data_IF_859956216822
#
_entry.id   IF_859956216822
#
_cell.length_a   1.000
_cell.length_b   1.000
_cell.length_c   1.000
_cell.angle_alpha   90.00
_cell.angle_beta   90.00
_cell.angle_gamma   90.00
#
_symmetry.space_group_name_H-M   'P 1'
#
loop_
_entity.id
_entity.type
_entity.pdbx_description
1 polymer ?
#
# COMPACT_ATOMS: atom_id res chain seq x y z
N UNK A 1 -17.41 19.00 -28.81
CA UNK A 1 -16.63 17.74 -28.49
C UNK A 1 -16.84 17.58 -26.96
N UNK A 2 -17.45 18.82 -26.26
CA UNK A 2 -16.96 18.71 -24.76
C UNK A 2 -18.51 18.32 -24.21
N UNK A 3 -19.45 18.41 -25.13
CA UNK A 3 -21.47 18.57 -25.57
C UNK A 3 -21.77 17.44 -24.79
N UNK A 4 -20.86 15.96 -25.42
CA UNK A 4 -21.23 14.47 -25.13
C UNK A 4 -20.33 13.78 -24.00
N UNK A 5 -19.55 14.75 -23.27
CA UNK A 5 -18.35 14.02 -22.31
C UNK A 5 -19.19 13.87 -21.08
N UNK A 6 -19.29 12.71 -20.80
CA UNK A 6 -19.72 12.26 -19.36
C UNK A 6 -18.61 11.62 -18.74
N UNK A 7 -18.92 12.32 -17.11
CA UNK A 7 -17.26 11.89 -16.67
C UNK A 7 -17.45 10.93 -16.41
N UNK A 8 -16.29 10.09 -16.02
CA UNK A 8 -16.17 8.51 -14.93
C UNK A 8 -16.67 8.76 -13.87
N UNK A 9 -16.56 7.59 -13.27
CA UNK A 9 -17.63 6.97 -12.26
C UNK A 9 -16.37 7.80 -11.06
N UNK A 10 -17.01 8.48 -10.04
CA UNK A 10 -16.15 8.62 -9.22
C UNK A 10 -15.30 7.59 -8.06
N UNK A 11 -14.25 7.69 -7.85
CA UNK A 11 -13.43 6.78 -7.23
C UNK A 11 -14.28 7.01 -6.05
N UNK A 12 -14.37 5.96 -5.24
CA UNK A 12 -15.60 5.24 -4.12
C UNK A 12 -15.09 5.51 -2.64
N UNK A 13 -13.62 6.40 -2.83
CA UNK A 13 -13.23 6.76 -1.25
C UNK A 13 -12.90 8.08 -1.18
N UNK A 14 -12.77 8.87 -2.65
CA UNK A 14 -13.12 10.34 -2.72
C UNK A 14 -14.30 10.53 -2.39
N UNK A 15 -15.56 10.08 -3.22
CA UNK A 15 -16.77 10.20 -3.26
C UNK A 15 -17.28 10.17 -1.65
N UNK A 16 -16.71 9.16 -1.04
CA UNK A 16 -17.05 9.13 0.94
C UNK A 16 -16.13 10.14 1.40
N UNK A 17 -15.21 10.62 1.32
CA UNK A 17 -14.50 12.23 1.84
C UNK A 17 -16.24 13.04 1.68
N UNK A 18 -16.45 12.99 0.59
CA UNK A 18 -17.00 14.11 0.34
C UNK A 18 -18.19 14.36 0.88
N UNK A 19 -19.19 12.57 1.02
CA UNK A 19 -20.13 12.31 1.86
C UNK A 19 -20.37 12.78 3.85
N UNK A 20 -18.73 12.47 3.73
CA UNK A 20 -18.54 12.35 5.20
C UNK A 20 -17.74 13.86 5.93
N UNK A 21 -17.74 14.77 4.75
CA UNK A 21 -17.57 16.71 4.77
C UNK A 21 -18.63 17.04 4.92
N UNK A 22 -19.87 17.02 4.15
CA UNK A 22 -21.29 17.17 4.41
C UNK A 22 -22.05 16.88 4.93
N UNK A 23 -21.75 15.51 6.15
CA UNK A 23 -22.49 15.47 7.28
C UNK A 23 -22.36 16.49 8.44
N UNK A 24 -23.51 17.26 8.75
CA UNK A 24 -23.66 17.77 10.03
C UNK A 24 -22.97 17.24 11.40
N UNK A 25 -23.62 15.96 11.45
CA UNK A 25 -23.06 15.58 12.88
C UNK A 25 -21.45 15.27 13.83
N UNK A 26 -21.74 15.89 14.52
CA UNK A 26 -20.04 16.07 15.18
C UNK A 26 -19.78 14.88 15.53
N UNK A 27 -20.32 13.65 15.77
CA UNK A 27 -20.22 12.20 16.19
C UNK A 27 -19.21 11.33 15.32
N UNK A 28 -19.93 11.70 14.19
CA UNK A 28 -19.33 10.80 13.03
C UNK A 28 -18.16 10.59 12.99
N UNK A 29 -17.86 9.16 12.73
CA UNK A 29 -16.37 8.55 12.54
C UNK A 29 -16.11 8.39 11.31
N UNK A 30 -14.80 8.66 10.98
CA UNK A 30 -14.24 8.49 9.56
C UNK A 30 -12.93 7.15 9.65
N UNK A 31 -14.06 5.67 9.32
CA UNK A 31 -12.29 4.67 9.20
C UNK A 31 -12.10 4.64 7.99
N UNK A 32 -12.99 5.05 6.62
CA UNK A 32 -12.79 5.00 5.12
C UNK A 32 -11.31 5.58 4.65
N UNK A 33 -10.63 6.71 5.11
CA UNK A 33 -9.56 6.99 4.65
C UNK A 33 -8.41 6.82 4.89
N UNK A 34 -7.45 6.23 4.04
CA UNK A 34 -6.11 5.57 4.41
C UNK A 34 -4.84 6.37 5.20
N UNK A 35 -4.85 7.24 5.84
CA UNK A 35 -3.98 8.00 6.62
C UNK A 35 -4.14 7.48 8.29
N UNK A 36 -2.78 7.80 8.67
CA UNK A 36 -2.30 7.82 10.17
C UNK A 36 -3.34 8.91 10.67
N UNK A 37 -3.42 8.50 11.73
CA UNK A 37 -4.15 9.41 13.01
C UNK A 37 -3.47 9.33 14.44
N UNK A 38 -3.07 10.12 14.81
CA UNK A 38 -2.83 9.94 16.45
C UNK A 38 -4.09 10.25 17.44
N UNK A 39 -4.16 9.98 18.66
CA UNK A 39 -5.49 9.82 20.19
C UNK A 39 -5.81 11.35 20.07
N UNK A 40 -5.66 11.99 19.07
CA UNK A 40 -6.15 13.85 19.15
C UNK A 40 -6.89 13.79 17.25
N UNK A 41 -6.90 12.81 16.52
CA UNK A 41 -7.45 12.76 15.14
C UNK A 41 -6.70 12.94 14.33
N UNK A 42 -5.42 13.67 14.58
CA UNK A 42 -4.51 14.68 13.48
C UNK A 42 -4.03 13.38 12.97
N UNK A 43 -3.13 14.01 11.57
CA UNK A 43 -2.47 13.14 10.83
C UNK A 43 -0.76 14.34 11.13
N UNK A 44 -0.17 13.75 12.20
CA UNK A 44 1.21 14.80 12.11
C UNK A 44 1.97 14.70 11.31
N UNK A 45 2.77 15.19 11.58
CA UNK A 45 4.32 15.51 10.75
C UNK A 45 5.02 14.71 11.35
N UNK A 46 6.18 14.02 11.24
CA UNK A 46 7.25 13.62 11.98
C UNK A 46 8.16 14.41 12.13
N UNK A 47 8.81 14.43 13.51
CA UNK A 47 10.07 15.65 13.78
C UNK A 47 11.19 15.18 12.79
N UNK A 48 11.50 14.16 12.33
CA UNK A 48 12.63 13.75 11.70
C UNK A 48 12.29 14.62 10.21
N UNK A 49 10.88 14.60 9.44
CA UNK A 49 10.50 15.26 8.19
C UNK A 49 10.69 16.60 8.45
N UNK A 50 10.53 17.22 9.72
CA UNK A 50 10.40 19.02 9.91
C UNK A 50 12.09 18.86 10.10
N UNK A 51 12.85 18.26 10.18
CA UNK A 51 14.31 18.43 10.76
C UNK A 51 14.79 18.67 9.18
N UNK A 52 14.28 17.66 8.25
CA UNK A 52 15.12 17.34 7.19
C UNK A 52 14.90 18.52 6.57
N UNK A 53 13.70 18.88 6.48
CA UNK A 53 13.12 20.37 5.64
C UNK A 53 14.02 21.45 6.12
N UNK A 54 13.99 21.69 7.05
CA UNK A 54 15.14 22.60 7.31
C UNK A 54 16.37 22.63 7.14
N UNK A 55 16.80 21.36 7.37
CA UNK A 55 18.25 21.73 6.37
C UNK A 55 18.56 21.64 4.99
N UNK A 56 17.22 21.41 4.35
CA UNK A 56 17.25 21.32 2.81
C UNK A 56 17.12 22.94 2.95
N UNK A 57 16.09 23.71 3.43
CA UNK A 57 15.80 25.15 3.31
C UNK A 57 16.44 25.77 3.70
N UNK A 58 17.94 25.41 4.43
CA UNK A 58 19.30 26.34 4.76
C UNK A 58 20.14 26.10 4.16
N UNK A 59 20.26 24.87 3.15
CA UNK A 59 21.19 24.32 2.95
C UNK A 59 21.22 24.43 1.19
N UNK A 60 20.08 24.54 0.37
CA UNK A 60 19.48 24.88 -1.07
C UNK A 60 19.69 26.31 -1.42
N UNK A 61 20.37 26.23 -2.38
CA UNK A 61 20.47 27.04 -3.00
C UNK A 61 19.85 27.63 -5.10
N UNK A 62 19.63 26.34 -4.99
CA UNK A 62 18.44 26.42 -6.36
C UNK A 62 17.39 25.54 -6.56
N UNK A 63 16.80 25.70 -7.49
CA UNK A 63 15.11 24.93 -7.83
C UNK A 63 15.50 24.62 -9.55
N UNK A 64 16.71 24.35 -9.66
CA UNK A 64 16.90 23.80 -11.21
C UNK A 64 16.23 22.28 -11.20
N UNK A 65 15.89 22.00 -12.05
CA UNK A 65 15.34 20.64 -12.53
C UNK A 65 16.68 19.45 -12.11
N UNK A 66 15.85 18.54 -11.48
CA UNK A 66 16.97 17.21 -11.35
C UNK A 66 17.31 16.66 -12.57
N UNK A 67 17.74 15.27 -12.14
CA UNK A 67 17.50 14.23 -13.81
C UNK A 67 15.90 13.85 -13.78
N UNK A 68 15.96 13.06 -15.50
CA UNK A 68 15.20 12.56 -15.47
C UNK A 68 14.40 11.18 -15.08
N UNK A 69 16.07 10.62 -14.57
CA UNK A 69 15.18 9.62 -13.49
C UNK A 69 14.87 9.89 -11.90
N UNK A 70 15.17 11.55 -11.83
CA UNK A 70 15.15 11.76 -10.04
C UNK A 70 16.59 12.13 -9.54
N UNK A 71 16.52 12.31 -8.56
CA UNK A 71 17.60 12.47 -7.40
C UNK A 71 18.31 11.27 -7.17
N UNK A 72 20.17 11.25 -7.89
CA UNK A 72 20.49 9.44 -7.86
C UNK A 72 20.56 9.14 -6.20
N UNK A 73 21.04 10.55 -5.37
CA UNK A 73 21.05 10.04 -4.03
C UNK A 73 19.92 9.60 -3.46
N UNK A 74 19.05 10.19 -3.38
CA UNK A 74 17.35 9.61 -3.12
C UNK A 74 17.37 8.04 -3.54
N UNK A 75 17.50 7.75 -5.02
CA UNK A 75 17.28 6.50 -5.76
C UNK A 75 18.52 5.05 -4.40
N UNK A 76 19.27 5.84 -4.49
CA UNK A 76 20.12 4.53 -3.73
C UNK A 76 19.74 4.87 -2.35
N UNK A 77 19.55 5.45 -1.32
CA UNK A 77 18.86 5.51 -0.62
C UNK A 77 17.79 4.83 -0.38
N UNK A 78 16.72 4.90 -1.06
CA UNK A 78 16.01 3.47 -1.43
C UNK A 78 16.19 2.43 -1.71
N UNK A 79 17.06 2.51 -2.51
CA UNK A 79 17.63 0.84 -2.66
C UNK A 79 18.19 0.35 -1.44
N UNK A 80 18.69 0.75 -0.83
CA UNK A 80 19.26 0.62 0.42
C UNK A 80 18.37 0.28 1.66
N UNK A 81 17.29 1.53 1.47
CA UNK A 81 15.88 0.96 2.88
C UNK A 81 15.45 -0.17 2.12
N UNK A 82 15.31 -0.83 0.40
CA UNK A 82 14.35 -1.66 0.32
C UNK A 82 14.73 -3.39 0.07
N UNK A 83 16.06 -3.06 -0.15
CA UNK A 83 17.16 -4.72 -0.58
C UNK A 83 17.73 -4.49 0.12
N UNK A 84 18.44 -5.84 1.25
CA UNK A 84 19.25 -6.48 1.63
C UNK A 84 20.38 -6.62 0.94
N UNK A 85 20.62 -7.10 -0.46
CA UNK A 85 21.83 -7.55 -1.38
C UNK A 85 21.95 -6.52 -2.29
N UNK A 86 22.84 -6.18 -2.53
CA UNK A 86 23.29 -5.73 -3.86
C UNK A 86 23.05 -6.36 -5.00
N UNK A 87 22.99 -5.58 -6.31
CA UNK A 87 23.18 -5.97 -7.33
C UNK A 87 22.60 -5.39 -8.43
N UNK A 88 22.33 -5.63 -10.06
CA UNK A 88 21.99 -4.86 -10.91
C UNK A 88 20.45 -3.86 -10.72
N UNK A 89 20.63 -2.98 -10.16
CA UNK A 89 18.82 -1.99 -10.29
C UNK A 89 18.50 -1.66 -10.95
N UNK A 90 17.65 -0.75 -11.59
CA UNK A 90 17.18 -0.19 -12.26
C UNK A 90 16.27 1.25 -11.31
N UNK A 91 16.18 2.57 -11.20
CA UNK A 91 15.65 3.56 -10.65
C UNK A 91 14.96 4.58 -10.97
N UNK A 92 14.26 4.72 -10.78
CA UNK A 92 13.61 6.07 -11.22
C UNK A 92 12.18 6.75 -10.00
N UNK A 93 12.29 7.99 -9.36
CA UNK A 93 11.77 8.85 -8.71
C UNK A 93 10.27 8.90 -9.52
N UNK A 94 9.31 9.09 -8.63
CA UNK A 94 7.96 9.28 -9.15
C UNK A 94 6.92 9.80 -8.31
N UNK A 95 5.76 10.38 -8.25
CA UNK A 95 4.80 11.22 -7.83
C UNK A 95 4.42 9.89 -6.77
N UNK A 96 4.79 9.59 -6.11
CA UNK A 96 4.23 8.57 -4.75
C UNK A 96 4.20 7.23 -5.78
N UNK A 97 3.19 6.09 -4.82
CA UNK A 97 3.61 4.98 -4.97
C UNK A 97 2.62 4.83 -6.15
N UNK A 98 1.80 5.50 -6.33
CA UNK A 98 0.38 5.74 -7.63
C UNK A 98 0.84 5.62 -8.45
N UNK A 99 1.74 6.84 -8.68
CA UNK A 99 3.06 6.87 -9.67
C UNK A 99 3.92 5.84 -10.15
N UNK A 100 4.35 5.23 -9.14
CA UNK A 100 5.63 4.43 -9.09
C UNK A 100 4.48 2.80 -9.81
N UNK A 101 3.33 2.46 -9.18
CA UNK A 101 3.38 1.45 -9.96
C UNK A 101 2.22 1.62 -10.92
N UNK A 102 1.89 2.70 -11.38
CA UNK A 102 1.94 3.18 -12.65
C UNK A 102 2.73 3.01 -13.68
N UNK A 103 3.63 3.39 -13.37
CA UNK A 103 5.48 3.45 -14.31
C UNK A 103 5.82 2.02 -14.21
N UNK A 104 5.56 1.32 -13.09
CA UNK A 104 5.75 -0.40 -13.37
C UNK A 104 5.00 -1.27 -14.70
N UNK A 105 3.24 -0.66 -14.80
CA UNK A 105 2.24 -1.59 -15.65
C UNK A 105 2.42 -0.63 -17.06
N UNK A 106 3.00 0.64 -17.56
CA UNK A 106 3.25 1.26 -18.52
C UNK A 106 4.90 0.42 -18.86
N UNK A 107 5.84 0.42 -18.13
CA UNK A 107 6.55 -0.85 -18.47
C UNK A 107 6.52 -1.73 -18.90
N UNK A 108 5.79 -2.92 -18.56
CA UNK A 108 4.86 -4.36 -18.64
C UNK A 108 4.61 -3.73 -20.16
N UNK A 109 3.56 -2.68 -19.99
CA UNK A 109 2.61 -2.81 -21.35
C UNK A 109 3.35 -2.68 -22.76
N UNK A 110 4.65 -1.41 -22.06
CA UNK A 110 5.76 -1.61 -23.33
C UNK A 110 6.62 -2.78 -23.87
N UNK A 111 7.24 -3.72 -22.77
CA UNK A 111 7.74 -4.91 -22.75
C UNK A 111 6.90 -6.44 -23.54
N UNK A 112 5.86 -6.58 -23.46
CA UNK A 112 4.43 -7.68 -23.74
C UNK A 112 3.27 -6.62 -24.02
N UNK A 113 2.72 -5.89 -24.89
CA UNK A 113 1.60 -5.43 -24.19
C UNK A 113 0.42 -6.60 -24.61
N UNK A 114 0.58 -7.69 -24.52
CA UNK A 114 -0.67 -8.72 -24.44
C UNK A 114 -0.28 -9.91 -23.21
N UNK A 115 0.36 -9.51 -22.51
CA UNK A 115 0.30 -10.11 -20.95
C UNK A 115 -0.37 -9.84 -20.02
N UNK A 116 -1.12 -10.62 -19.26
CA UNK A 116 -1.89 -10.50 -18.25
C UNK A 116 -1.44 -10.31 -16.79
N UNK A 117 -2.01 -9.45 -15.89
CA UNK A 117 -1.55 -8.93 -14.88
C UNK A 117 -2.40 -10.07 -13.77
N UNK A 118 -1.99 -10.68 -12.83
CA UNK A 118 -2.56 -11.25 -11.78
C UNK A 118 -2.59 -10.30 -10.67
N UNK A 119 -3.80 -10.41 -10.05
CA UNK A 119 -3.88 -9.17 -8.57
C UNK A 119 -4.53 -10.05 -7.81
N UNK A 120 -4.46 -9.92 -6.11
CA UNK A 120 -4.82 -10.86 -5.41
C UNK A 120 -6.32 -10.30 -5.10
N UNK A 121 -6.95 -11.07 -4.76
CA UNK A 121 -8.34 -10.82 -4.22
C UNK A 121 -8.41 -11.54 -3.18
N UNK A 122 -9.18 -10.08 -2.33
CA UNK A 122 -9.05 -8.91 -2.64
C UNK A 122 -7.70 -7.96 -3.09
N UNK A 123 -8.00 -7.16 -3.46
CA UNK A 123 -6.84 -6.13 -3.79
C UNK A 123 -7.00 -4.80 -3.26
N UNK A 124 -5.84 -3.77 -3.43
CA UNK A 124 -6.04 -2.11 -3.28
C UNK A 124 -6.85 -1.74 -5.40
N UNK A 125 -7.76 -1.01 -4.81
CA UNK A 125 -8.83 -0.82 -6.09
C UNK A 125 -8.41 -0.04 -7.64
N UNK A 126 -7.23 0.57 -7.25
CA UNK A 126 -6.50 1.22 -8.12
C UNK A 126 -5.59 0.44 -8.54
N UNK A 127 -5.21 -0.63 -8.68
CA UNK A 127 -4.31 -1.75 -8.91
C UNK A 127 -5.36 -2.08 -10.32
N UNK A 128 -6.43 -2.90 -10.33
CA UNK A 128 -7.42 -3.08 -11.57
C UNK A 128 -7.88 -1.34 -12.46
N UNK A 129 -7.65 -0.30 -11.81
CA UNK A 129 -8.09 0.57 -12.48
C UNK A 129 -6.95 0.94 -13.38
N UNK A 130 -5.80 1.24 -12.89
CA UNK A 130 -4.67 1.45 -13.48
C UNK A 130 -4.82 0.87 -14.39
N UNK A 131 -4.50 -0.56 -14.81
CA UNK A 131 -4.19 -1.51 -15.37
C UNK A 131 -5.50 -1.31 -16.75
N UNK A 132 -6.95 -1.60 -15.92
CA UNK A 132 -8.05 -1.16 -17.25
C UNK A 132 -7.62 0.20 -18.43
N UNK A 133 -7.35 1.24 -17.81
CA UNK A 133 -7.16 2.70 -18.30
C UNK A 133 -5.81 2.57 -18.91
N UNK A 134 -4.67 1.05 -18.63
CA UNK A 134 -3.75 1.20 -19.92
C UNK A 134 -4.03 -0.02 -20.73
N UNK A 135 -5.32 -0.59 -20.52
CA UNK A 135 -5.74 -1.55 -21.58
C UNK A 135 -4.86 -2.78 -21.63
N UNK A 136 -4.33 -3.21 -20.63
CA UNK A 136 -4.03 -4.42 -19.86
C UNK A 136 -4.94 -5.54 -19.48
N UNK A 137 -4.61 -6.64 -19.75
CA UNK A 137 -5.11 -7.71 -19.29
C UNK A 137 -5.20 -8.26 -17.66
N UNK A 138 -6.49 -8.53 -17.17
CA UNK A 138 -6.57 -8.89 -15.90
C UNK A 138 -6.75 -9.91 -15.27
N UNK A 139 -6.52 -10.60 -14.46
CA UNK A 139 -6.75 -11.58 -13.82
C UNK A 139 -6.62 -11.89 -12.08
N UNK A 140 -7.18 -12.49 -11.35
CA UNK A 140 -7.23 -12.62 -10.09
C UNK A 140 -6.57 -13.93 -9.70
N UNK A 141 -5.88 -13.65 -8.26
CA UNK A 141 -5.85 -14.89 -8.16
C UNK A 141 -6.08 -14.93 -6.41
N UNK A 142 -6.35 -16.07 -5.83
CA UNK A 142 -6.87 -15.94 -4.62
C UNK A 142 -6.47 -16.02 -3.48
N UNK A 143 -6.42 -14.58 -2.36
CA UNK A 143 -5.45 -14.73 -1.05
C UNK A 143 -6.10 -14.84 0.06
N UNK A 144 -7.77 -14.33 0.12
CA UNK A 144 -8.21 -14.27 1.24
C UNK A 144 -9.44 -15.59 0.98
N UNK A 145 -9.02 -16.41 2.13
CA UNK A 145 -9.89 -17.08 2.57
C UNK A 145 -11.76 -16.62 3.26
N UNK A 146 -12.85 -16.93 2.66
CA UNK A 146 -13.96 -16.27 2.80
C UNK A 146 -14.18 -16.77 4.26
N UNK A 147 -13.96 -18.11 4.54
CA UNK A 147 -14.60 -18.68 5.53
C UNK A 147 -13.60 -18.24 6.90
N UNK A 148 -12.31 -18.60 6.82
CA UNK A 148 -11.97 -17.85 8.07
C UNK A 148 -11.46 -16.72 8.22
N UNK A 149 -11.05 -15.62 6.95
CA UNK A 149 -10.55 -14.82 6.88
C UNK A 149 -9.15 -14.27 6.55
N UNK A 150 -8.64 -15.65 7.00
CA UNK A 150 -7.19 -15.23 6.94
C UNK A 150 -6.26 -15.40 5.05
N UNK A 151 -5.50 -16.17 5.28
CA UNK A 151 -4.98 -16.20 3.56
C UNK A 151 -5.31 -17.70 3.33
N UNK A 152 -5.86 -17.63 2.10
CA UNK A 152 -6.13 -19.10 1.34
C UNK A 152 -4.82 -19.72 0.59
N UNK A 153 -3.85 -19.75 1.42
CA UNK A 153 -2.86 -20.90 0.78
C UNK A 153 -2.83 -21.48 -0.07
N UNK A 154 -3.82 -22.81 -0.15
CA UNK A 154 -3.94 -23.43 -1.17
C UNK A 154 -5.11 -23.01 -2.54
N UNK A 155 -5.62 -22.16 -2.21
CA UNK A 155 -6.18 -21.57 -3.43
C UNK A 155 -4.94 -20.71 -3.90
N UNK A 156 -4.46 -19.47 -3.47
CA UNK A 156 -3.31 -18.84 -3.56
C UNK A 156 -2.03 -19.30 -4.82
N UNK A 157 -1.57 -20.74 -3.98
CA UNK A 157 -0.86 -21.51 -5.03
C UNK A 157 -1.55 -22.08 -5.94
N UNK A 158 -2.99 -22.50 -5.83
CA UNK A 158 -3.49 -23.32 -7.05
C UNK A 158 -3.68 -22.15 -8.66
N UNK A 159 -3.52 -21.26 -7.98
CA UNK A 159 -3.85 -19.90 -8.99
C UNK A 159 -2.77 -19.29 -9.54
N UNK A 160 -2.10 -19.62 -8.81
CA UNK A 160 -0.30 -18.88 -9.08
C UNK A 160 0.15 -20.21 -9.96
N UNK A 161 0.20 -21.33 -9.60
CA UNK A 161 0.44 -22.67 -10.71
C UNK A 161 -0.18 -22.19 -12.10
N UNK A 162 -1.31 -21.59 -12.66
CA UNK A 162 -1.62 -21.01 -13.90
C UNK A 162 -1.41 -20.04 -14.70
N UNK A 163 -0.34 -19.54 -13.85
CA UNK A 163 -0.11 -17.86 -14.67
C UNK A 163 1.50 -18.40 -15.66
N UNK A 164 0.81 -17.96 -16.75
CA UNK A 164 1.39 -18.04 -18.01
C UNK A 164 3.09 -17.41 -17.88
N UNK A 165 4.08 -17.72 -18.98
CA UNK A 165 5.40 -17.19 -18.55
C UNK A 165 5.47 -16.37 -19.47
N UNK A 166 5.91 -15.13 -18.69
CA UNK A 166 6.11 -13.75 -18.82
C UNK A 166 4.90 -13.24 -18.59
N UNK A 167 4.00 -13.11 -17.94
CA UNK A 167 3.20 -12.79 -17.06
C UNK A 167 3.64 -12.10 -15.86
N UNK A 168 2.57 -10.82 -15.24
CA UNK A 168 3.23 -10.37 -14.31
C UNK A 168 2.16 -10.54 -13.10
N UNK A 169 3.07 -10.51 -11.70
CA UNK A 169 1.80 -11.01 -10.89
C UNK A 169 2.31 -9.78 -9.71
N UNK A 170 1.22 -9.08 -9.53
CA UNK A 170 0.70 -8.27 -8.35
C UNK A 170 1.04 -8.03 -6.60
N UNK A 171 1.92 -8.40 -5.82
CA UNK A 171 1.89 -8.57 -4.51
C UNK A 171 2.24 -7.39 -3.73
N UNK A 172 1.76 -7.52 -2.83
CA UNK A 172 1.77 -6.63 -1.59
C UNK A 172 2.84 -6.67 -1.01
N UNK A 173 4.18 -5.84 -0.62
CA UNK A 173 5.59 -6.27 0.23
C UNK A 173 5.12 -6.50 1.31
N UNK A 174 3.78 -6.27 2.31
CA UNK A 174 3.93 -6.18 3.72
C UNK A 174 2.74 -5.22 3.43
N UNK A 175 1.87 -5.56 5.11
CA UNK A 175 0.31 -5.07 5.47
C UNK A 175 -0.34 -4.82 3.85
N UNK A 176 -1.09 -6.16 3.95
CA UNK A 176 -1.60 -6.46 2.49
C UNK A 176 -2.67 -5.47 2.45
N UNK A 177 -3.37 -4.61 1.86
CA UNK A 177 -4.31 -3.68 1.71
C UNK A 177 -5.60 -4.37 0.31
N UNK A 178 -6.78 -4.78 1.19
CA UNK A 178 -7.52 -4.06 2.33
C UNK A 178 -7.27 -5.49 3.58
N UNK A 179 -7.04 -6.27 3.62
CA UNK A 179 -7.07 -7.60 4.45
C UNK A 179 -6.33 -7.54 5.98
N UNK A 180 -5.04 -6.73 5.80
CA UNK A 180 -3.90 -7.40 6.86
C UNK A 180 -3.31 -8.09 7.09
N UNK A 181 -3.68 -9.14 5.82
CA UNK A 181 -2.99 -10.40 6.36
C UNK A 181 -1.77 -10.39 5.91
N UNK A 182 -1.21 -11.15 6.50
CA UNK A 182 0.18 -11.33 6.13
C UNK A 182 0.70 -12.83 5.46
N UNK A 183 1.37 -13.10 4.81
CA UNK A 183 2.25 -14.18 3.97
C UNK A 183 3.30 -14.89 5.51
N UNK A 184 3.31 -16.11 5.47
CA UNK A 184 4.10 -16.46 6.63
C UNK A 184 5.28 -16.48 6.01
N UNK A 185 6.95 -16.77 6.15
CA UNK A 185 8.14 -17.35 5.78
C UNK A 185 7.98 -18.13 4.96
N UNK A 186 7.26 -19.55 5.03
CA UNK A 186 6.84 -20.24 3.82
C UNK A 186 6.33 -19.94 2.96
N UNK A 187 5.30 -19.21 2.98
CA UNK A 187 4.25 -19.07 2.31
C UNK A 187 5.20 -17.71 1.15
N UNK A 188 5.88 -17.27 1.63
CA UNK A 188 6.96 -16.20 0.84
C UNK A 188 7.87 -17.12 -0.02
N UNK A 189 8.09 -18.21 0.84
CA UNK A 189 9.13 -18.85 -0.09
C UNK A 189 8.22 -19.61 -1.20
N UNK A 190 6.91 -20.43 -1.08
CA UNK A 190 6.88 -21.31 -1.83
C UNK A 190 5.65 -19.83 -3.19
N UNK A 191 5.43 -18.99 -3.23
CA UNK A 191 5.73 -18.26 -3.76
C UNK A 191 6.48 -17.70 -4.69
N UNK A 192 7.41 -17.46 -4.04
CA UNK A 192 8.50 -16.85 -4.44
C UNK A 192 9.04 -17.76 -5.96
N UNK A 193 9.41 -19.61 -5.14
CA UNK A 193 9.62 -20.89 -6.39
C UNK A 193 8.68 -20.62 -7.12
N UNK A 194 7.27 -20.34 -7.19
CA UNK A 194 6.26 -20.66 -8.28
C UNK A 194 6.19 -19.56 -9.21
N UNK A 195 6.33 -18.48 -8.70
CA UNK A 195 6.86 -17.20 -10.08
C UNK A 195 7.77 -17.75 -10.46
N UNK A 196 9.48 -18.35 -10.34
CA UNK A 196 10.25 -18.45 -10.62
C UNK A 196 10.15 -19.75 -11.67
N UNK A 197 9.21 -20.63 -10.89
CA UNK A 197 9.34 -21.50 -12.02
C UNK A 197 8.02 -21.51 -13.25
N UNK A 198 7.40 -20.67 -13.03
CA UNK A 198 6.45 -20.16 -14.28
C UNK A 198 7.03 -18.98 -14.90
N UNK A 199 8.22 -18.25 -14.58
CA UNK A 199 8.77 -17.45 -15.32
C UNK A 199 8.08 -16.20 -15.27
N UNK A 200 7.46 -15.87 -14.48
CA UNK A 200 6.62 -14.82 -14.15
C UNK A 200 7.03 -13.54 -13.56
N UNK A 201 6.69 -12.11 -13.61
CA UNK A 201 7.38 -11.20 -13.35
C UNK A 201 6.64 -10.67 -11.88
N UNK A 202 7.41 -10.46 -11.03
CA UNK A 202 6.78 -10.10 -9.83
C UNK A 202 6.81 -9.04 -9.83
N UNK A 203 5.81 -7.69 -9.26
CA UNK A 203 5.50 -6.73 -8.87
C UNK A 203 5.21 -6.18 -7.60
N UNK A 204 6.07 -5.71 -6.76
CA UNK A 204 6.00 -5.77 -5.07
C UNK A 204 5.27 -4.00 -5.07
N UNK A 205 4.31 -3.88 -4.44
CA UNK A 205 3.44 -2.82 -4.07
C UNK A 205 4.13 -2.66 -2.41
N UNK A 206 5.23 -2.13 -2.47
CA UNK A 206 5.66 -1.49 -1.09
C UNK A 206 5.75 -0.27 -0.71
N UNK A 207 3.71 0.05 -0.01
CA UNK A 207 3.67 1.19 0.43
C UNK A 207 3.35 1.01 1.89
N UNK A 208 3.29 0.11 2.24
CA UNK A 208 3.38 0.04 3.78
C UNK A 208 4.70 -0.30 5.02
N UNK A 209 5.96 -0.43 3.76
CA UNK A 209 7.16 -0.68 5.15
C UNK A 209 6.84 -0.16 6.19
N UNK A 210 7.51 -0.54 7.57
CA UNK A 210 7.63 -0.33 8.99
C UNK A 210 6.03 -0.44 9.47
N UNK A 211 5.35 -0.35 8.83
CA UNK A 211 3.80 -0.76 9.20
C UNK A 211 3.75 -2.29 10.28
N UNK A 212 3.76 -3.05 9.65
CA UNK A 212 3.66 -4.88 9.88
C UNK A 212 4.42 -4.91 11.12
N UNK A 213 5.82 -5.40 10.88
CA UNK A 213 6.46 -5.85 12.07
C UNK A 213 7.86 -5.11 12.33
N UNK A 214 7.92 -4.18 11.15
CA UNK A 214 9.48 -3.43 11.30
C UNK A 214 9.77 -3.68 9.97
N UNK A 215 10.96 -2.54 9.87
CA UNK A 215 11.17 -2.47 8.46
C UNK A 215 11.61 -3.37 7.99
N UNK A 216 13.11 -4.19 8.72
CA UNK A 216 13.36 -5.66 8.17
C UNK A 216 12.55 -7.12 7.99
N UNK A 217 11.62 -6.82 8.59
CA UNK A 217 10.49 -7.94 8.71
C UNK A 217 9.20 -7.44 7.35
N UNK A 218 9.06 -6.51 7.61
CA UNK A 218 8.57 -5.83 6.44
C UNK A 218 8.89 -6.40 5.28
N UNK A 219 9.93 -6.09 4.72
CA UNK A 219 11.21 -6.19 3.73
C UNK A 219 11.42 -8.05 3.55
N UNK A 220 10.86 -8.41 4.65
CA UNK A 220 11.86 -10.17 4.30
C UNK A 220 11.30 -10.62 3.05
N UNK A 221 9.98 -10.46 2.87
CA UNK A 221 8.83 -11.00 1.88
C UNK A 221 10.13 -10.82 0.29
N UNK A 222 10.42 -9.63 0.45
CA UNK A 222 11.06 -9.09 -1.36
C UNK A 222 11.98 -9.80 -1.17
N UNK A 223 13.22 -9.92 0.10
CA UNK A 223 13.74 -10.01 -0.16
C UNK A 223 13.94 -11.88 -0.95
N UNK A 224 13.33 -12.96 0.02
CA UNK A 224 13.19 -13.94 -0.52
C UNK A 224 12.27 -13.77 -2.13
N UNK A 225 11.47 -13.30 -2.28
CA UNK A 225 11.23 -12.87 -4.07
C UNK A 225 12.66 -12.67 -4.75
N UNK A 226 13.31 -11.72 -4.42
CA UNK A 226 14.61 -11.59 -5.14
C UNK A 226 15.15 -11.90 -4.93
N UNK A 227 15.85 -13.60 -4.31
CA UNK A 227 16.75 -14.79 -3.94
C UNK A 227 15.71 -15.25 -5.31
N UNK A 228 14.75 -15.55 -5.57
CA UNK A 228 14.66 -16.58 -5.87
C UNK A 228 13.89 -16.08 -7.63
N UNK A 229 13.90 -14.75 -7.74
CA UNK A 229 13.44 -14.24 -9.20
C UNK A 229 14.53 -13.65 -9.81
N UNK A 230 14.76 -13.50 -10.97
CA UNK A 230 15.99 -13.22 -11.42
C UNK A 230 15.29 -11.04 -12.18
N UNK A 231 14.31 -11.16 -12.17
CA UNK A 231 13.53 -9.91 -12.41
C UNK A 231 12.56 -9.77 -11.72
N UNK A 232 12.42 -8.50 -10.85
CA UNK A 232 11.46 -7.91 -10.06
C UNK A 232 11.59 -6.57 -9.96
N UNK A 233 9.99 -6.06 -10.28
CA UNK A 233 9.65 -4.58 -10.05
C UNK A 233 9.13 -4.19 -8.71
N UNK A 234 9.86 -2.80 -8.30
CA UNK A 234 9.28 -2.83 -6.98
C UNK A 234 8.39 -1.69 -6.95
N UNK A 235 7.44 -1.15 -6.90
CA UNK A 235 7.00 0.30 -6.41
C UNK A 235 6.41 0.48 -5.18
N UNK A 236 7.43 1.52 -4.89
CA UNK A 236 7.78 2.52 -3.26
C UNK A 236 6.62 3.63 -3.15
N UNK A 237 6.14 3.34 -1.77
CA UNK A 237 5.85 4.77 -1.54
C UNK A 237 5.80 5.49 -0.69
N UNK A 238 6.70 6.29 -0.30
CA UNK A 238 6.97 7.22 1.32
C UNK A 238 5.68 7.94 2.13
N UNK A 239 4.35 7.52 1.20
CA UNK A 239 3.46 8.44 1.91
C UNK A 239 2.98 7.79 2.99
N UNK A 240 2.97 6.68 3.44
CA UNK A 240 2.93 6.29 4.72
C UNK A 240 4.11 6.46 5.76
N UNK A 241 4.96 5.31 5.33
CA UNK A 241 6.60 5.12 6.62
C UNK A 241 6.96 7.07 6.72
N UNK A 242 7.16 7.54 5.77
CA UNK A 242 7.21 9.16 5.89
C UNK A 242 6.26 10.31 6.26
N UNK A 243 4.79 9.78 6.26
CA UNK A 243 4.11 10.67 6.59
C UNK A 243 4.05 11.51 5.79
N UNK A 244 4.73 11.48 4.13
CA UNK A 244 4.42 12.36 3.18
C UNK A 244 3.64 12.46 2.35
N UNK A 245 2.10 12.34 2.56
CA UNK A 245 1.16 11.79 1.59
C UNK A 245 1.05 13.28 0.85
N UNK A 246 1.00 14.28 0.86
CA UNK A 246 1.22 15.57 -0.15
C UNK A 246 1.93 15.57 -0.86
N UNK A 247 3.31 15.81 -0.33
CA UNK A 247 4.83 15.78 -1.40
C UNK A 247 4.41 14.17 -2.60
N UNK A 248 3.95 13.65 -2.63
CA UNK A 248 3.60 12.64 -2.94
C UNK A 248 5.24 11.80 -3.74
N UNK A 249 5.57 11.28 -2.16
CA UNK A 249 6.93 10.65 -2.74
C UNK A 249 6.63 8.59 -3.04
N UNK A 250 7.70 8.88 -4.32
CA UNK A 250 7.54 7.15 -4.43
C UNK A 250 8.69 6.63 -5.31
N UNK A 251 9.22 5.44 -5.67
CA UNK A 251 10.30 5.04 -6.48
C UNK A 251 9.67 3.85 -7.36
N UNK A 252 10.22 3.73 -8.33
CA UNK A 252 10.19 2.15 -8.60
C UNK A 252 11.97 1.95 -9.09
N UNK A 253 12.07 0.67 -8.53
CA UNK A 253 13.05 -0.37 -8.55
C UNK A 253 13.12 -1.59 -9.42
N UNK A 254 14.06 -1.31 -10.53
CA UNK A 254 13.50 -2.90 -11.13
C UNK A 254 15.18 -3.82 -10.59
N UNK A 255 14.90 -4.79 -9.96
CA UNK A 255 16.11 -5.96 -10.11
C UNK A 255 15.99 -6.47 -11.92
N UNK A 256 17.42 -6.30 -12.53
CA UNK A 256 17.75 -7.26 -13.62
C UNK A 256 18.96 -8.22 -13.16
N UNK A 257 18.77 -9.50 -14.13
CA UNK A 257 19.63 -10.60 -14.30
C UNK A 257 20.93 -9.99 -14.66
N UNK A 258 21.07 -8.87 -15.44
CA UNK A 258 22.31 -8.71 -15.80
C UNK A 258 22.54 -6.72 -15.93
N UNK A 259 23.88 -6.28 -15.65
CA UNK A 259 23.87 -5.03 -15.88
C UNK A 259 23.94 -4.34 -16.92
N UNK A 260 23.76 -5.06 -18.13
CA UNK A 260 23.35 -4.61 -19.90
C UNK A 260 21.81 -4.79 -19.77
N UNK A 261 21.15 -5.46 -19.28
CA UNK A 261 19.23 -5.53 -18.88
C UNK A 261 19.23 -3.99 -17.98
N UNK A 262 20.21 -4.20 -16.75
CA UNK A 262 19.62 -3.31 -15.50
C UNK A 262 20.14 -1.58 -16.50
N UNK A 263 20.80 -1.23 -17.44
CA UNK A 263 20.97 -0.22 -18.27
C UNK A 263 19.55 0.14 -19.70
N UNK A 264 19.41 -0.75 -19.88
CA UNK A 264 17.94 -0.90 -20.97
C UNK A 264 16.81 -0.58 -19.70
N UNK A 265 16.84 -1.12 -19.06
CA UNK A 265 15.71 -0.91 -18.02
C UNK A 265 15.84 0.37 -17.62
N UNK A 266 16.76 1.00 -17.21
CA UNK A 266 17.08 2.62 -17.23
C UNK A 266 16.89 3.63 -17.77
N UNK A 267 17.57 3.29 -19.02
CA UNK A 267 16.69 3.89 -20.28
C UNK A 267 15.05 3.79 -20.22
N UNK A 268 14.23 2.75 -19.87
CA UNK A 268 13.11 2.52 -20.48
C UNK A 268 12.14 3.50 -19.30
N UNK A 269 12.64 2.82 -18.17
CA UNK A 269 12.10 3.83 -17.08
C UNK A 269 11.72 5.38 -17.22
N UNK A 270 13.28 5.99 -17.19
CA UNK A 270 13.57 7.34 -17.32
C UNK A 270 12.80 7.74 -18.81
N UNK A 271 12.68 7.14 -19.66
CA UNK A 271 11.99 7.73 -20.88
C UNK A 271 10.50 7.52 -20.89
N UNK A 272 9.68 6.76 -19.77
CA UNK A 272 8.65 6.98 -19.36
C UNK A 272 8.21 7.77 -18.42
N UNK A 273 9.06 8.44 -17.62
CA UNK A 273 9.12 9.72 -17.18
C UNK A 273 9.00 10.41 -17.82
N UNK A 274 9.59 11.02 -18.79
CA UNK A 274 9.85 11.57 -19.62
C UNK A 274 8.20 12.32 -20.34
N UNK A 275 7.78 10.98 -20.81
CA UNK A 275 6.15 11.24 -21.07
C UNK A 275 5.27 11.31 -20.64
N UNK A 276 5.32 10.90 -19.50
CA UNK A 276 4.53 11.24 -17.88
C UNK A 276 4.59 12.56 -17.36
N UNK A 277 5.16 13.02 -16.87
CA UNK A 277 5.50 13.77 -15.97
C UNK A 277 6.88 15.08 -16.47
N UNK A 278 8.02 14.37 -16.99
CA UNK A 278 9.41 15.12 -17.66
C UNK A 278 10.07 14.91 -16.44
N UNK A 279 10.12 15.60 -14.82
CA UNK A 279 10.97 15.64 -14.29
C UNK A 279 10.03 15.08 -12.81
N UNK A 280 10.61 14.01 -12.38
CA UNK A 280 9.55 14.01 -11.23
C UNK A 280 9.59 14.97 -9.82
N UNK A 281 8.65 14.76 -8.96
CA UNK A 281 9.07 16.08 -7.73
C UNK A 281 10.16 15.63 -6.87
N UNK A 282 11.12 16.58 -6.77
CA UNK A 282 11.99 16.64 -5.79
C UNK A 282 12.13 16.96 -4.43
N UNK A 283 11.35 18.27 -3.74
CA UNK A 283 11.21 18.13 -2.63
C UNK A 283 11.37 17.09 -1.21
N UNK A 284 10.42 16.69 -1.99
CA UNK A 284 9.39 15.36 -0.68
C UNK A 284 11.25 14.19 -1.17
N UNK A 285 11.78 14.29 -2.52
CA UNK A 285 12.67 12.87 -2.28
C UNK A 285 13.62 13.24 -1.59
N UNK A 286 14.25 14.66 -1.76
CA UNK A 286 15.53 15.00 -0.98
C UNK A 286 14.84 14.90 1.17
N UNK A 287 13.53 15.10 1.03
CA UNK A 287 13.12 15.08 2.62
C UNK A 287 13.39 13.76 3.05
N UNK A 288 13.02 12.34 2.67
CA UNK A 288 13.43 10.98 2.33
C UNK A 288 15.02 10.77 2.12
N UNK A 289 15.61 11.46 1.25
CA UNK A 289 17.12 11.61 1.38
C UNK A 289 17.79 11.80 2.48
N UNK A 290 17.33 13.18 2.59
CA UNK A 290 18.29 13.77 3.87
C UNK A 290 18.01 12.73 5.46
N UNK A 291 16.93 12.06 5.69
CA UNK A 291 16.78 11.52 6.75
C UNK A 291 16.72 10.05 6.58
N UNK A 292 17.40 9.50 5.28
CA UNK A 292 18.11 8.04 5.62
C UNK A 292 19.84 8.21 5.44
N UNK A 293 20.16 9.01 5.26
CA UNK A 293 21.67 9.39 5.32
C UNK A 293 22.16 9.90 6.05
N UNK A 294 21.08 10.91 7.16
CA UNK A 294 21.55 11.25 8.62
C UNK A 294 21.34 10.12 9.37
N UNK A 295 22.38 9.63 10.24
CA UNK A 295 22.46 8.46 11.41
C UNK A 295 21.04 8.92 12.37
N UNK A 296 21.29 10.45 12.45
CA UNK A 296 20.20 10.77 13.64
C UNK A 296 19.09 10.79 13.63
N UNK A 297 18.54 11.80 12.25
CA UNK A 297 17.70 11.73 11.88
C UNK A 297 17.08 10.30 11.57
N UNK A 298 17.35 9.14 10.86
CA UNK A 298 17.31 8.13 10.56
C UNK A 298 16.72 7.19 11.42
N UNK A 299 17.15 7.44 13.33
CA UNK A 299 17.31 6.76 13.94
C UNK A 299 16.25 7.59 14.74
N UNK A 300 15.53 8.94 14.41
CA UNK A 300 14.61 9.22 15.25
C UNK A 300 13.53 9.16 14.14
N UNK A 301 13.73 8.85 13.11
CA UNK A 301 12.62 8.01 11.81
C UNK A 301 11.79 6.55 12.29
N UNK A 302 13.02 6.06 12.36
CA UNK A 302 12.89 4.65 13.12
C UNK A 302 11.67 4.59 14.23
N UNK A 303 12.18 5.56 15.31
CA UNK A 303 11.20 5.04 16.32
C UNK A 303 10.11 6.02 16.19
N UNK A 304 9.95 7.27 16.14
CA UNK A 304 8.38 7.42 15.80
C UNK A 304 7.80 6.80 14.67
N UNK A 305 8.39 5.87 13.66
CA UNK A 305 7.48 5.30 12.87
C UNK A 305 7.12 3.99 13.61
N UNK A 306 8.27 3.72 14.77
CA UNK A 306 7.99 2.36 15.15
C UNK A 306 6.78 2.63 16.58
N UNK A 307 6.71 3.94 17.10
CA UNK A 307 5.61 4.86 18.01
C UNK A 307 4.30 4.37 17.32
N UNK A 308 3.89 4.65 15.61
CA UNK A 308 3.17 4.45 14.87
C UNK A 308 2.84 2.95 14.75
N UNK A 309 3.47 2.21 14.48
CA UNK A 309 2.88 1.26 14.26
C UNK A 309 2.31 0.30 15.89
N UNK A 310 3.16 0.58 17.25
CA UNK A 310 2.67 0.15 18.21
C UNK A 310 1.46 0.56 18.58
N UNK A 311 1.01 1.80 18.29
CA UNK A 311 -0.20 2.77 18.46
C UNK A 311 -1.66 2.07 17.49
N UNK A 312 -1.19 1.69 16.15
CA UNK A 312 -1.89 0.88 15.04
C UNK A 312 -2.05 -0.46 15.94
N UNK A 313 -1.27 -1.35 16.55
CA UNK A 313 -1.34 -2.60 17.47
C UNK A 313 -2.08 -2.69 18.15
N UNK A 314 -1.72 -1.22 18.85
CA UNK A 314 -3.02 -1.43 20.26
C UNK A 314 -4.44 -0.95 20.43
N UNK A 315 -4.72 -0.33 18.96
CA UNK A 315 -6.04 0.48 18.34
C UNK A 315 -6.61 -0.50 18.03
N UNK A 316 -5.89 -1.39 16.94
CA UNK A 316 -6.65 -3.04 16.88
C UNK A 316 -6.58 -4.16 17.47
N UNK A 317 -5.58 -4.62 18.43
CA UNK A 317 -5.88 -5.24 20.48
C UNK A 317 -7.46 -4.77 20.53
N UNK A 318 -7.46 -3.38 20.83
CA UNK A 318 -8.53 -2.73 21.32
C UNK A 318 -9.90 -2.99 20.50
N UNK A 319 -9.93 -2.95 19.41
CA UNK A 319 -11.18 -3.23 18.92
C UNK A 319 -11.34 -4.67 18.86
N UNK A 320 -10.49 -5.44 18.81
CA UNK A 320 -10.63 -7.35 18.80
C UNK A 320 -11.41 -7.58 20.05
N UNK A 321 -10.85 -6.94 21.27
CA UNK A 321 -11.72 -6.81 22.92
C UNK A 321 -13.00 -6.49 22.16
N UNK A 322 -13.19 -5.40 21.88
CA UNK A 322 -14.07 -4.75 22.42
C UNK A 322 -15.59 -5.64 21.45
N UNK A 323 -14.94 -6.27 20.12
CA UNK A 323 -15.55 -7.39 19.65
C UNK A 323 -15.34 -8.41 20.24
N UNK A 324 -14.78 -9.08 21.14
CA UNK A 324 -15.22 -10.15 22.05
C UNK A 324 -16.21 -9.68 22.90
N UNK A 325 -16.23 -8.83 23.66
CA UNK A 325 -17.03 -8.19 24.61
C UNK A 325 -18.76 -8.34 23.85
N UNK A 326 -18.64 -8.08 22.72
CA UNK A 326 -20.20 -8.01 21.99
C UNK A 326 -20.30 -9.24 20.95
N UNK A 327 -19.19 -10.86 21.56
CA UNK A 327 -19.75 -12.34 21.26
C UNK A 327 -19.02 -11.87 19.84
N UNK A 328 -18.54 -11.50 19.41
CA UNK A 328 -18.02 -11.60 18.07
C UNK A 328 -16.43 -12.28 17.93
N UNK A 329 -16.01 -13.15 18.48
CA UNK A 329 -14.65 -13.52 19.01
C UNK A 329 -13.79 -13.86 17.70
N UNK A 330 -15.08 -14.56 16.32
CA UNK A 330 -14.10 -15.25 15.21
C UNK A 330 -13.51 -14.10 14.50
N UNK A 331 -14.47 -12.64 14.45
CA UNK A 331 -13.91 -11.44 14.06
C UNK A 331 -12.76 -10.93 14.36
N UNK A 332 -13.27 -10.98 15.96
CA UNK A 332 -11.98 -10.30 16.68
C UNK A 332 -10.66 -11.01 16.63
N UNK A 333 -10.41 -13.00 16.44
CA UNK A 333 -9.43 -13.02 16.08
C UNK A 333 -8.61 -13.04 14.69
N UNK A 334 -9.67 -12.97 13.52
CA UNK A 334 -9.05 -12.50 12.27
C UNK A 334 -8.48 -11.19 12.59
N UNK A 335 -8.97 -9.81 12.98
CA UNK A 335 -8.65 -8.59 13.50
C UNK A 335 -7.17 -8.31 14.44
N UNK A 336 -7.42 -9.52 14.70
CA UNK A 336 -6.00 -9.83 15.85
C UNK A 336 -4.47 -9.98 15.49
N UNK A 337 -5.26 -11.23 14.42
CA UNK A 337 -3.92 -11.65 13.57
C UNK A 337 -3.04 -11.03 12.66
N UNK A 338 -4.02 -9.83 12.02
CA UNK A 338 -3.65 -8.99 10.93
C UNK A 338 -2.86 -8.16 11.02
N UNK A 339 -2.10 -7.20 10.28
CA UNK A 339 -1.26 -5.72 10.30
C UNK A 339 -1.52 -4.85 9.34
N UNK A 340 -0.80 -3.74 10.00
CA UNK A 340 -0.71 -3.18 9.24
C UNK A 340 -2.27 -1.83 9.39
N UNK A 341 -2.34 -1.04 8.55
CA UNK A 341 -3.41 0.27 8.58
C UNK A 341 -4.94 -0.51 8.67
N UNK A 342 -4.94 -1.46 7.91
CA UNK A 342 -6.68 -1.97 7.57
C UNK A 342 -6.81 -3.67 8.12
N UNK A 343 -7.66 -3.73 7.88
CA UNK A 343 -8.59 -4.69 8.05
C UNK A 343 -10.11 -4.91 7.24
N UNK A 344 -10.54 -6.00 6.95
CA UNK A 344 -11.84 -6.29 6.73
C UNK A 344 -12.86 -6.68 7.77
N UNK A 345 -13.98 -6.15 7.42
CA UNK A 345 -14.97 -6.52 8.30
C UNK A 345 -16.05 -7.74 8.23
N UNK A 346 -16.24 -8.02 7.03
CA UNK A 346 -16.78 -8.90 5.98
C UNK A 346 -18.37 -8.32 6.42
N UNK A 347 -18.53 -7.01 6.11
CA UNK A 347 -19.77 -7.18 6.54
C UNK A 347 -20.10 -6.46 4.79
N UNK A 348 -21.58 -6.63 4.65
CA UNK A 348 -22.22 -6.40 3.50
C UNK A 348 -21.88 -5.24 3.10
N UNK A 349 -22.48 -4.21 1.25
CA UNK A 349 -22.30 -3.22 1.21
C UNK A 349 -23.81 -2.45 1.59
N UNK A 350 -24.57 -3.01 2.10
CA UNK A 350 -25.93 -2.60 2.51
C UNK A 350 -25.62 -2.50 4.19
N UNK A 351 -25.07 -2.90 4.89
CA UNK A 351 -24.71 -3.32 6.50
C UNK A 351 -23.69 -2.03 6.51
N UNK A 352 -22.54 -1.47 5.38
CA UNK A 352 -21.81 -0.37 5.56
C UNK A 352 -22.63 1.17 5.35
N UNK A 353 -23.54 0.85 4.25
CA UNK A 353 -24.72 1.70 4.24
C UNK A 353 -24.85 2.40 5.60
N UNK A 354 -26.20 1.08 6.01
CA UNK A 354 -26.90 1.18 7.10
C UNK A 354 -25.94 2.08 8.57
N UNK A 355 -24.85 1.64 8.82
CA UNK A 355 -23.71 2.15 10.18
C UNK A 355 -23.66 3.91 8.92
N UNK A 356 -23.45 4.13 8.12
CA UNK A 356 -23.06 5.25 7.73
C UNK A 356 -24.58 6.32 7.87
N UNK A 357 -25.62 5.47 7.64
CA UNK A 357 -26.89 6.41 7.50
C UNK A 357 -27.17 6.66 9.29
N UNK A 358 -26.90 5.36 9.83
CA UNK A 358 -27.73 5.93 11.00
C UNK A 358 -27.03 5.65 12.44
N UNK A 359 -25.65 5.48 11.86
CA UNK A 359 -24.58 5.78 12.89
C UNK A 359 -23.53 6.69 12.83
N UNK A 360 -23.44 7.05 11.77
CA UNK A 360 -22.40 8.17 11.16
C UNK A 360 -21.12 7.32 11.44
N UNK A 361 -21.12 6.11 10.77
CA UNK A 361 -19.65 5.51 10.63
C UNK A 361 -19.64 5.15 9.06
N UNK A 362 -18.46 5.77 8.94
CA UNK A 362 -17.89 5.50 7.48
C UNK A 362 -16.96 4.97 7.24
N UNK A 363 -17.09 3.77 6.67
CA UNK A 363 -16.18 2.66 6.14
C UNK A 363 -16.61 2.79 4.50
N UNK A 364 -15.23 2.03 3.88
CA UNK A 364 -15.50 1.97 2.22
C UNK A 364 -16.66 0.97 2.24
N UNK A 365 -17.24 0.43 0.83
CA UNK A 365 -17.93 -0.49 0.56
C UNK A 365 -17.92 -1.85 0.07
N UNK A 366 -16.72 -1.79 0.49
CA UNK A 366 -16.02 -3.46 1.10
C UNK A 366 -16.16 -4.11 2.17
N UNK A 367 -16.22 -2.61 3.35
CA UNK A 367 -15.77 -3.43 4.72
C UNK A 367 -14.51 -3.29 5.53
N UNK A 368 -13.76 -2.79 4.48
CA UNK A 368 -12.37 -2.16 5.19
C UNK A 368 -12.24 -1.15 5.74
N UNK A 369 -11.61 -1.14 7.35
CA UNK A 369 -11.64 -0.40 8.57
C UNK A 369 -10.36 -0.05 8.72
N UNK A 370 -10.17 0.91 8.69
CA UNK A 370 -8.26 1.97 9.17
C UNK A 370 -8.45 1.92 10.74
N UNK A 371 -7.40 1.17 10.81
CA UNK A 371 -7.26 1.12 12.55
C UNK A 371 -6.43 2.17 12.57
N UNK A 372 -5.68 2.29 11.90
CA UNK A 372 -4.87 3.47 12.06
C UNK A 372 -5.42 5.13 12.69
N UNK A 373 -6.61 5.08 12.59
CA UNK A 373 -7.18 6.47 12.89
C UNK A 373 -8.15 5.63 14.17
N UNK A 374 -8.30 4.54 14.12
CA UNK A 374 -8.87 4.23 15.40
C UNK A 374 -9.13 4.70 16.77
N UNK A 375 -9.66 5.25 17.35
CA UNK A 375 -9.88 5.62 18.64
C UNK A 375 -10.06 4.85 19.83
N UNK A 376 -10.03 4.47 21.33
CA UNK A 376 -10.91 3.75 21.93
C UNK A 376 -12.07 3.52 21.93
N UNK A 377 -12.71 4.98 21.67
CA UNK A 377 -14.31 5.52 21.78
C UNK A 377 -14.46 5.12 20.88
N UNK A 378 -14.34 5.60 19.01
CA UNK A 378 -15.01 4.78 18.16
C UNK A 378 -14.73 3.28 17.65
N UNK A 379 -13.64 2.75 18.23
CA UNK A 379 -13.65 1.04 18.98
C UNK A 379 -14.71 0.90 19.52
N UNK A 380 -15.09 1.04 21.17
CA UNK A 380 -16.42 0.36 21.51
C UNK A 380 -17.92 0.62 20.54
N UNK A 381 -17.72 2.05 19.65
CA UNK A 381 -18.90 2.24 19.34
C UNK A 381 -19.25 1.58 17.72
N UNK A 382 -17.84 1.42 17.08
CA UNK A 382 -18.01 0.66 16.19
C UNK A 382 -18.61 -0.74 15.66
N UNK A 383 -17.53 -1.83 17.37
CA UNK A 383 -17.82 -3.07 17.97
C UNK A 383 -19.96 -3.05 18.40
N UNK A 384 -20.42 -2.12 18.92
CA UNK A 384 -21.51 -2.53 19.36
C UNK A 384 -22.20 -1.96 17.92
N UNK A 385 -22.41 -1.59 16.98
CA UNK A 385 -22.81 -1.30 16.13
C UNK A 385 -22.85 -2.68 14.75
N UNK A 386 -21.81 -2.71 14.73
CA UNK A 386 -21.81 -4.17 13.70
C UNK A 386 -22.14 -5.44 14.98
N UNK A 387 -22.21 -5.52 15.93
CA UNK A 387 -23.37 -6.43 16.69
C UNK A 387 -24.55 -6.21 17.07
N UNK A 388 -25.10 -5.45 16.57
CA UNK A 388 -26.42 -4.59 16.30
C UNK A 388 -27.24 -5.00 15.24
N UNK A 389 -26.12 -4.95 14.41
CA UNK A 389 -26.23 -5.30 12.94
C UNK A 389 -26.49 -6.83 12.44
N UNK A 390 -25.72 -7.64 13.12
CA UNK A 390 -25.72 -9.27 13.05
C UNK A 390 -26.55 -9.82 13.57
N UNK A 391 -26.73 -8.88 14.85
CA UNK A 391 -28.57 -9.52 15.77
C UNK A 391 -29.48 -9.43 15.06
N UNK A 392 -29.61 -8.03 14.16
CA UNK A 392 -31.04 -7.80 13.36
C UNK A 392 -31.37 -8.78 11.93
N UNK A 393 -29.59 -9.17 11.67
CA UNK A 393 -29.86 -10.54 10.17
C UNK A 393 -30.16 -11.34 11.08
N UNK A 394 -30.23 -12.10 12.23
CA UNK A 394 -30.31 -13.27 12.55
C UNK A 394 -32.05 -13.34 12.92
N UNK A 395 -32.65 -12.37 13.33
CA UNK A 395 -33.85 -11.99 13.49
C UNK A 395 -35.26 -12.31 12.36
N UNK A 396 -34.10 -11.73 11.00
CA UNK A 396 -34.85 -11.73 9.50
C UNK A 396 -34.55 -13.03 8.33
#
# INVERSE_FOLDING_TARGET
MFETLTAPEADKIIRLMGIFAADPRPEKIDLGVGVYRNSQGQTPIMAAVKQAERKIWDAQHSKSYVSLAGDKAYLDAVEELLFSTRGAKAAIATPGGTGALRQCFEALKYLRPNLTVWLPEPTWPNHASILRYLGLQVQTYRFRDEATGGLDHAGLMADLAQVAQGDAVVIHGCCHNPTGIEPTPDTWRDIAVTLAKRGALPVIDMAYLGFGSGIEQDRAGLDVICAECPEVLVGFSASKSFGLYRDRVGAVLAQCHSPAIQSEMQGLLTWLNRQNYAFPPDHGTRVVQVILDDPELRANWVAELSAMRHEIDANRQCFADDLRQHQMGRLADQIAAQRGMFSLLGLSPNDVRQLRETRGIYLVEDSRVNLAAMTPTASRIVAEAISTLAQAGQSA
#
